data_IF_580712632844
#
_entry.id   IF_580712632844
#
_cell.length_a   1.000
_cell.length_b   1.000
_cell.length_c   1.000
_cell.angle_alpha   90.00
_cell.angle_beta   90.00
_cell.angle_gamma   90.00
#
_symmetry.space_group_name_H-M   'P 1'
#
loop_
_entity.id
_entity.type
_entity.pdbx_description
1 polymer ?
#
# COMPACT_ATOMS: atom_id res chain seq x y z
N UNK A 1 4.05 -17.05 22.88
CA UNK A 1 5.32 -17.21 22.31
C UNK A 1 6.57 -17.24 22.70
N UNK A 2 7.07 -15.84 23.49
CA UNK A 2 8.75 -16.06 23.78
C UNK A 2 8.58 -16.96 24.82
N UNK A 3 7.71 -17.16 25.90
CA UNK A 3 7.93 -18.04 26.91
C UNK A 3 7.91 -19.35 27.07
N UNK A 4 7.90 -19.73 25.62
CA UNK A 4 7.55 -21.36 25.20
C UNK A 4 8.89 -21.46 24.61
N UNK A 5 9.79 -20.67 24.03
CA UNK A 5 11.28 -20.96 23.01
C UNK A 5 12.16 -20.32 23.93
N UNK A 6 12.13 -19.82 25.10
CA UNK A 6 13.24 -19.69 26.38
C UNK A 6 13.83 -20.77 26.50
N UNK A 7 13.46 -22.29 27.24
CA UNK A 7 13.88 -23.61 27.10
C UNK A 7 15.07 -24.06 26.25
N UNK A 8 14.44 -23.66 24.89
CA UNK A 8 15.62 -24.12 23.77
C UNK A 8 16.60 -23.53 23.51
N UNK A 9 16.18 -22.37 23.27
CA UNK A 9 17.07 -21.12 22.87
C UNK A 9 17.94 -20.20 23.81
N UNK A 10 17.74 -20.27 25.28
CA UNK A 10 18.53 -19.42 25.87
C UNK A 10 18.54 -17.85 25.66
N UNK A 11 19.82 -17.03 25.72
CA UNK A 11 20.41 -15.45 26.04
C UNK A 11 19.87 -15.40 24.44
N UNK A 12 19.20 -16.46 23.25
CA UNK A 12 19.03 -16.29 21.77
C UNK A 12 17.61 -15.81 21.64
N UNK A 13 16.56 -16.24 22.48
CA UNK A 13 15.37 -15.71 22.48
C UNK A 13 14.82 -14.65 22.32
N UNK A 14 15.41 -13.35 22.73
CA UNK A 14 15.04 -11.89 22.60
C UNK A 14 15.17 -11.62 21.16
N UNK A 15 16.25 -12.03 20.65
CA UNK A 15 16.43 -12.21 19.23
C UNK A 15 15.47 -12.19 18.06
N UNK A 16 15.49 -13.68 18.45
CA UNK A 16 14.66 -14.72 17.61
C UNK A 16 12.72 -14.31 17.73
N UNK A 17 12.79 -14.20 18.57
CA UNK A 17 10.96 -13.22 19.28
C UNK A 17 10.98 -12.23 18.64
N UNK A 18 11.72 -11.38 18.65
CA UNK A 18 11.72 -10.21 17.71
C UNK A 18 11.70 -10.24 16.12
N UNK A 19 12.63 -11.01 15.84
CA UNK A 19 12.29 -11.17 14.41
C UNK A 19 11.05 -11.41 14.00
N UNK A 20 10.52 -12.56 14.49
CA UNK A 20 8.43 -13.50 14.55
C UNK A 20 7.89 -12.59 14.79
N UNK A 21 7.76 -11.75 15.89
CA UNK A 21 7.39 -10.60 16.14
C UNK A 21 7.23 -9.29 15.40
N UNK A 22 8.19 -8.94 14.63
CA UNK A 22 8.37 -7.92 13.64
C UNK A 22 7.28 -8.32 12.36
N UNK A 23 7.71 -9.59 11.96
CA UNK A 23 7.08 -10.06 10.73
C UNK A 23 5.79 -10.51 11.11
N UNK A 24 5.42 -10.75 11.66
CA UNK A 24 3.99 -10.87 12.44
C UNK A 24 2.97 -9.54 12.20
N UNK A 25 3.57 -8.55 13.13
CA UNK A 25 3.03 -7.14 13.00
C UNK A 25 3.01 -6.66 11.66
N UNK A 26 4.24 -6.93 11.18
CA UNK A 26 4.25 -6.09 9.52
C UNK A 26 2.91 -6.96 8.29
N UNK A 27 3.03 -8.23 8.54
CA UNK A 27 2.35 -8.89 7.85
C UNK A 27 0.69 -8.10 8.33
N UNK A 28 0.51 -8.09 9.95
CA UNK A 28 -0.66 -7.40 10.23
C UNK A 28 -0.84 -5.98 9.63
N UNK A 29 -0.19 -5.18 9.35
CA UNK A 29 -0.53 -3.95 8.87
C UNK A 29 -0.20 -3.76 7.59
N UNK A 30 -0.14 -5.06 6.80
CA UNK A 30 0.09 -5.10 5.53
C UNK A 30 -1.55 -5.53 4.96
N UNK A 31 -1.76 -6.00 6.07
CA UNK A 31 -3.29 -7.08 5.97
C UNK A 31 -4.15 -5.63 5.89
N UNK A 32 -3.93 -4.80 6.79
CA UNK A 32 -5.09 -3.47 6.76
C UNK A 32 -4.94 -2.42 5.45
N UNK A 33 -3.77 -2.34 5.40
CA UNK A 33 -3.50 -1.52 4.06
C UNK A 33 -4.23 -2.34 3.01
N UNK A 34 -4.01 -3.15 2.18
CA UNK A 34 -4.93 -4.03 1.44
C UNK A 34 -6.60 -4.26 1.62
N UNK A 35 -7.16 -3.97 3.07
CA UNK A 35 -8.54 -4.30 3.19
C UNK A 35 -9.37 -3.04 2.83
N UNK A 36 -8.86 -1.92 2.63
CA UNK A 36 -9.45 -0.73 2.36
C UNK A 36 -8.38 -0.04 1.38
N UNK A 37 -8.70 -0.26 -0.02
CA UNK A 37 -7.63 0.22 -0.89
C UNK A 37 -7.84 1.32 -1.68
N UNK A 38 -9.22 2.11 -1.37
CA UNK A 38 -9.78 3.24 -1.99
C UNK A 38 -9.72 4.07 -0.97
N UNK A 39 -9.05 4.58 0.28
CA UNK A 39 -9.34 5.61 1.40
C UNK A 39 -8.61 6.62 0.76
N UNK A 40 -7.95 6.47 -0.26
CA UNK A 40 -6.48 7.84 -0.14
C UNK A 40 -5.36 7.84 0.06
N UNK A 41 -4.85 6.39 1.20
CA UNK A 41 -3.94 6.35 1.79
C UNK A 41 -2.59 6.25 0.47
N UNK A 42 -1.25 7.02 0.91
CA UNK A 42 -0.09 6.63 0.05
C UNK A 42 -0.08 5.43 -0.40
N UNK A 43 -0.51 3.97 -0.04
CA UNK A 43 -0.21 2.83 -0.51
C UNK A 43 -1.78 2.50 -1.23
N UNK A 44 -2.70 3.18 -1.73
CA UNK A 44 -3.84 2.53 -1.97
C UNK A 44 -3.97 2.58 -3.70
N UNK A 45 -4.75 2.24 -4.08
CA UNK A 45 -5.35 2.62 -5.83
C UNK A 45 -5.43 4.05 -5.89
N UNK A 46 -4.75 4.40 -7.10
CA UNK A 46 -4.57 6.11 -7.23
C UNK A 46 -6.27 5.80 -7.93
N UNK A 47 -7.00 5.88 -7.41
CA UNK A 47 -8.42 6.41 -7.95
C UNK A 47 -8.98 7.89 -8.94
N UNK A 48 -8.40 8.76 -8.30
CA UNK A 48 -8.26 10.18 -8.76
C UNK A 48 -7.67 9.86 -10.13
N UNK A 49 -6.38 9.55 -10.50
CA UNK A 49 -5.42 9.39 -11.45
C UNK A 49 -6.25 8.56 -12.34
N UNK A 50 -6.17 7.43 -11.98
CA UNK A 50 -7.02 6.35 -13.08
C UNK A 50 -8.81 7.11 -13.55
N UNK A 51 -8.81 7.61 -12.61
CA UNK A 51 -10.77 8.34 -13.54
C UNK A 51 -10.21 9.06 -14.17
N UNK A 52 -8.86 10.17 -13.93
CA UNK A 52 -8.57 11.15 -14.99
C UNK A 52 -8.33 10.66 -16.45
N UNK A 53 -7.71 9.19 -16.31
CA UNK A 53 -7.02 8.66 -17.47
C UNK A 53 -8.00 8.37 -18.62
N UNK A 54 -9.27 7.49 -17.48
CA UNK A 54 -10.39 6.98 -18.47
C UNK A 54 -11.13 8.23 -19.12
N UNK A 55 -11.06 9.47 -18.20
CA UNK A 55 -11.93 10.47 -18.94
C UNK A 55 -11.07 11.25 -19.47
N UNK A 56 -9.82 11.04 -20.03
CA UNK A 56 -8.74 11.39 -21.50
C UNK A 56 -9.39 10.60 -22.16
N UNK A 57 -9.27 9.27 -22.16
CA UNK A 57 -9.55 8.29 -23.26
C UNK A 57 -10.88 8.39 -23.59
N UNK A 58 -12.07 8.67 -23.06
CA UNK A 58 -13.03 8.51 -23.51
C UNK A 58 -13.35 9.91 -24.53
N UNK A 59 -12.93 11.06 -23.72
CA UNK A 59 -12.96 12.08 -24.54
C UNK A 59 -12.01 12.34 -25.88
N UNK A 60 -11.16 11.62 -26.17
CA UNK A 60 -10.36 11.52 -27.18
C UNK A 60 -10.86 10.28 -28.44
N UNK A 61 -11.90 9.46 -27.38
CA UNK A 61 -12.86 8.42 -28.62
C UNK A 61 -13.78 9.17 -29.11
N UNK A 62 -14.19 10.34 -28.32
CA UNK A 62 -15.23 11.31 -28.89
C UNK A 62 -14.47 12.37 -29.80
N UNK A 63 -13.25 12.45 -29.73
CA UNK A 63 -12.83 13.37 -31.15
C UNK A 63 -12.51 14.57 -30.52
N UNK A 64 -12.58 14.83 -28.93
CA UNK A 64 -11.99 15.97 -28.49
C UNK A 64 -10.89 16.59 -28.23
N UNK A 65 -10.04 17.62 -28.75
CA UNK A 65 -8.95 17.87 -28.81
C UNK A 65 -8.76 18.88 -27.32
N UNK A 66 -9.87 19.51 -26.70
CA UNK A 66 -9.18 20.02 -25.40
C UNK A 66 -9.18 19.11 -23.99
N UNK A 67 -7.76 18.63 -24.21
CA UNK A 67 -8.27 17.19 -23.10
C UNK A 67 -7.92 17.96 -21.30
N UNK A 68 -8.60 17.07 -20.03
CA UNK A 68 -7.73 17.72 -19.06
C UNK A 68 -6.33 17.03 -19.33
N UNK A 69 -5.48 17.62 -17.87
CA UNK A 69 -4.54 16.94 -17.95
C UNK A 69 -4.18 15.74 -17.45
N UNK A 70 -3.42 14.84 -17.40
CA UNK A 70 -3.07 13.98 -16.39
C UNK A 70 -2.91 14.14 -15.27
N UNK A 71 -3.22 13.56 -14.08
CA UNK A 71 -2.95 13.97 -12.84
C UNK A 71 -1.07 13.82 -13.08
N UNK A 72 -0.12 14.81 -12.05
CA UNK A 72 1.20 13.77 -11.93
C UNK A 72 1.63 13.76 -10.61
N UNK A 73 2.35 12.81 -10.08
CA UNK A 73 3.10 12.44 -8.57
C UNK A 73 2.80 13.98 -7.95
N UNK A 74 2.67 14.06 -6.72
CA UNK A 74 2.60 14.92 -5.38
C UNK A 74 4.07 13.63 -4.79
N UNK A 75 5.08 14.60 -4.66
CA UNK A 75 5.80 14.28 -3.32
C UNK A 75 6.24 12.67 -3.97
N UNK A 76 6.33 11.85 -4.98
CA UNK A 76 6.58 10.48 -5.75
C UNK A 76 5.09 10.02 -5.71
N UNK A 77 4.13 10.33 -5.32
CA UNK A 77 3.06 9.50 -4.63
C UNK A 77 1.84 9.98 -5.87
N UNK A 78 0.79 9.08 -6.65
CA UNK A 78 0.08 9.20 -7.33
C UNK A 78 -0.93 8.94 -6.18
N UNK A 79 -2.10 10.37 -6.73
CA UNK A 79 -3.46 9.50 -6.21
C UNK A 79 -4.90 9.51 -7.28
#
# INVERSE_FOLDING_TARGET
LPLSMVSELGLVTPVVTAIIGFLFLSLDAIGRNVEAPFENDIHDTPMSALCRTIEINLRQMLGETELPPALQPVDGFLY
#
